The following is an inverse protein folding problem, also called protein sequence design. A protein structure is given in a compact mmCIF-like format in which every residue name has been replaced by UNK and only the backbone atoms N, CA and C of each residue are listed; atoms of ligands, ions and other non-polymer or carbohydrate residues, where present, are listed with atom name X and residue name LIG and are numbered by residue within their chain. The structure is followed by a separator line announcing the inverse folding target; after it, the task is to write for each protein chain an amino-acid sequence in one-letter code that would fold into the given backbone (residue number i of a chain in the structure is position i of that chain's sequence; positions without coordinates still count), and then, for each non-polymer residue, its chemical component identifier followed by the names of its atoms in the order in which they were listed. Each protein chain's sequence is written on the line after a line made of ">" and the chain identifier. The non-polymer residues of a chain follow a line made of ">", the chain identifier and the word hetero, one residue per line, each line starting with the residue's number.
data_IF_150909378289
#
_entry.id   IF_150909378289
#
_cell.length_a   1.000
_cell.length_b   1.000
_cell.length_c   1.000
_cell.angle_alpha   90.00
_cell.angle_beta   90.00
_cell.angle_gamma   90.00
#
_symmetry.space_group_name_H-M   'P 1'
#
loop_
_entity.id
_entity.type
_entity.pdbx_description
1 polymer ?
#
# COMPACT_ATOMS: atom_id res chain seq x y z
N UNK A 1 17.87 17.79 28.03
CA UNK A 1 19.03 16.66 28.40
C UNK A 1 17.26 15.77 27.52
N UNK A 2 17.12 15.28 26.30
CA UNK A 2 16.44 14.47 25.63
C UNK A 2 16.62 13.08 25.65
N UNK A 3 15.76 12.41 26.03
CA UNK A 3 15.40 11.49 26.57
C UNK A 3 14.64 10.16 25.63
N UNK A 4 14.46 9.49 24.79
CA UNK A 4 13.78 8.64 23.63
C UNK A 4 13.58 7.54 24.61
N UNK A 5 12.66 7.14 24.62
CA UNK A 5 11.66 6.03 25.29
C UNK A 5 10.95 5.08 24.05
N UNK A 6 11.10 3.51 23.44
CA UNK A 6 10.37 3.12 22.77
C UNK A 6 8.62 2.50 23.74
N UNK A 7 8.94 2.73 24.84
CA UNK A 7 7.76 2.04 25.57
C UNK A 7 7.51 3.42 26.33
N UNK A 8 5.93 3.89 26.63
CA UNK A 8 5.89 5.15 27.36
C UNK A 8 6.16 4.81 28.79
N UNK A 9 6.87 5.70 29.56
CA UNK A 9 7.43 6.10 30.21
C UNK A 9 6.26 6.51 31.04
N UNK A 10 6.16 5.93 32.53
CA UNK A 10 4.86 5.85 33.28
C UNK A 10 4.54 7.52 33.44
N UNK A 11 3.44 8.00 33.07
CA UNK A 11 3.17 9.31 33.45
C UNK A 11 3.67 10.02 34.54
N UNK A 12 3.72 9.41 36.07
CA UNK A 12 3.74 9.70 36.82
C UNK A 12 5.71 9.92 37.32
N UNK A 13 6.54 9.06 36.31
CA UNK A 13 7.74 9.03 36.51
C UNK A 13 7.78 10.59 35.67
N UNK A 14 7.46 10.63 34.51
CA UNK A 14 7.77 11.86 33.70
C UNK A 14 7.66 13.45 34.10
N UNK A 15 6.47 13.25 35.59
CA UNK A 15 5.75 14.37 35.99
C UNK A 15 6.90 14.93 37.09
N UNK A 16 7.00 13.74 38.16
CA UNK A 16 8.09 13.74 38.96
C UNK A 16 9.53 14.13 38.84
N UNK A 17 9.88 13.69 37.53
CA UNK A 17 11.47 14.39 36.40
C UNK A 17 10.87 15.79 36.49
N UNK A 18 9.65 16.33 36.12
CA UNK A 18 9.92 18.06 35.64
C UNK A 18 9.78 17.79 34.01
N UNK A 19 9.76 16.73 33.15
CA UNK A 19 9.90 16.59 32.08
C UNK A 19 8.56 16.83 31.32
N UNK A 20 8.55 17.37 29.84
CA UNK A 20 8.07 17.68 28.84
C UNK A 20 7.53 16.46 28.40
N UNK A 21 6.20 15.95 27.89
CA UNK A 21 6.22 14.93 26.71
C UNK A 21 6.40 15.92 25.76
N UNK A 22 6.97 15.18 24.41
CA UNK A 22 6.81 15.48 23.16
C UNK A 22 6.50 14.26 22.35
N UNK A 23 5.27 14.15 21.50
CA UNK A 23 4.96 13.01 20.70
C UNK A 23 5.18 13.40 19.30
N UNK A 24 5.51 12.17 19.30
CA UNK A 24 5.99 12.55 17.38
C UNK A 24 4.96 12.00 16.85
N UNK A 25 4.43 12.58 15.42
CA UNK A 25 3.40 12.01 15.22
C UNK A 25 4.23 11.28 14.03
N UNK A 26 3.36 10.27 13.29
CA UNK A 26 3.66 9.72 12.16
C UNK A 26 3.59 10.59 10.54
N UNK A 27 4.35 10.12 9.46
CA UNK A 27 4.59 11.02 8.67
C UNK A 27 3.23 11.12 7.83
N UNK A 28 2.87 12.50 7.74
CA UNK A 28 1.37 12.91 7.33
C UNK A 28 1.56 12.50 5.33
N UNK A 29 -0.20 11.76 5.22
CA UNK A 29 0.13 11.31 3.46
C UNK A 29 0.80 12.45 2.70
N UNK A 30 0.43 13.92 3.20
CA UNK A 30 0.99 15.17 2.61
C UNK A 30 2.43 15.53 2.71
N UNK A 31 3.31 14.65 3.24
CA UNK A 31 4.61 14.56 3.54
C UNK A 31 5.58 13.69 2.89
N UNK A 32 4.70 12.58 2.05
CA UNK A 32 5.41 11.48 1.51
C UNK A 32 6.04 11.79 0.42
N UNK A 33 5.97 12.33 -0.65
CA UNK A 33 6.65 13.38 -1.91
C UNK A 33 7.13 13.69 -1.51
N UNK A 34 7.51 14.56 -0.62
CA UNK A 34 8.16 15.54 -0.38
C UNK A 34 9.64 14.95 0.29
N UNK A 35 9.37 14.17 0.99
CA UNK A 35 9.98 13.24 1.29
C UNK A 35 11.03 12.01 0.48
N UNK A 36 10.23 11.34 -0.43
CA UNK A 36 10.74 10.67 -1.25
C UNK A 36 11.93 11.45 -1.95
N UNK A 37 11.56 12.70 -2.82
CA UNK A 37 11.84 13.82 -3.79
C UNK A 37 13.52 14.51 -2.59
N UNK A 38 13.19 14.28 -1.57
CA UNK A 38 14.04 15.27 -0.85
C UNK A 38 15.23 14.07 -0.92
N UNK A 39 14.72 13.03 0.06
CA UNK A 39 15.96 11.78 -0.20
C UNK A 39 16.58 11.72 -1.46
N UNK A 40 15.93 11.63 -2.17
CA UNK A 40 16.74 11.33 -3.83
C UNK A 40 17.50 12.18 -4.25
N UNK A 41 17.28 13.85 -3.80
CA UNK A 41 17.48 14.50 -4.21
C UNK A 41 19.23 14.42 -3.42
N UNK A 42 19.59 13.94 -2.27
CA UNK A 42 20.36 14.90 -1.79
C UNK A 42 21.15 13.29 -1.79
N UNK A 43 20.44 11.80 -2.27
CA UNK A 43 21.64 10.62 -2.74
C UNK A 43 22.19 11.44 -4.08
N UNK A 44 21.13 11.74 -5.05
CA UNK A 44 22.23 12.49 -6.38
C UNK A 44 22.99 13.18 -6.02
N UNK A 45 22.44 14.84 -4.96
CA UNK A 45 23.82 15.58 -4.84
C UNK A 45 24.89 15.08 -4.54
N UNK A 46 25.03 13.45 -4.16
CA UNK A 46 26.27 12.93 -3.21
C UNK A 46 26.85 12.21 -4.82
N UNK A 47 25.98 11.63 -5.72
CA UNK A 47 26.69 10.74 -7.14
C UNK A 47 27.66 11.65 -7.82
N UNK A 48 28.98 10.67 -8.13
CA UNK A 48 29.71 11.48 -8.43
C UNK A 48 29.58 11.50 -10.50
N UNK A 49 28.79 10.40 -10.90
CA UNK A 49 28.43 10.12 -12.28
C UNK A 49 26.85 10.89 -12.47
N UNK A 50 27.01 10.99 -13.73
CA UNK A 50 25.46 11.44 -14.66
C UNK A 50 24.67 10.19 -14.75
N UNK A 51 24.93 9.02 -14.61
CA UNK A 51 24.65 8.11 -15.02
C UNK A 51 23.42 7.76 -13.40
N UNK A 52 24.45 7.79 -12.53
CA UNK A 52 24.41 7.43 -10.99
C UNK A 52 23.24 8.87 -10.68
N UNK A 53 23.42 9.54 -11.10
CA UNK A 53 22.06 10.67 -10.98
C UNK A 53 20.80 9.94 -11.94
N UNK A 54 20.79 9.61 -12.35
CA UNK A 54 19.74 9.27 -13.54
C UNK A 54 18.88 8.34 -13.04
N UNK A 55 20.11 7.04 -12.64
CA UNK A 55 19.18 5.57 -11.78
C UNK A 55 18.83 6.44 -10.64
N UNK A 56 18.97 7.21 -9.82
CA UNK A 56 18.68 7.42 -8.19
C UNK A 56 17.22 8.57 -8.84
N UNK A 57 17.13 9.24 -9.72
CA UNK A 57 15.58 10.08 -10.34
C UNK A 57 14.62 9.10 -10.74
N UNK A 58 15.02 8.18 -11.53
CA UNK A 58 14.82 6.79 -11.84
C UNK A 58 13.64 6.12 -10.75
N UNK A 59 14.58 5.81 -9.88
CA UNK A 59 14.49 5.35 -8.51
C UNK A 59 13.33 6.08 -7.93
N UNK A 60 13.31 7.53 -7.77
CA UNK A 60 12.49 8.41 -7.14
C UNK A 60 11.11 8.33 -7.80
N UNK A 61 11.22 8.30 -9.30
CA UNK A 61 10.06 7.99 -10.11
C UNK A 61 9.14 7.22 -10.25
N UNK A 62 9.69 5.92 -10.03
CA UNK A 62 9.43 4.44 -9.55
C UNK A 62 8.44 4.49 -8.40
N UNK A 63 9.38 4.70 -7.25
CA UNK A 63 8.22 4.76 -6.05
C UNK A 63 7.17 5.77 -5.95
N UNK A 64 7.40 6.60 -6.44
CA UNK A 64 6.30 7.77 -6.56
C UNK A 64 5.33 7.17 -7.55
N UNK A 65 5.41 6.86 -8.28
CA UNK A 65 4.19 5.62 -8.96
C UNK A 65 3.61 4.83 -8.22
N UNK A 66 4.72 3.90 -7.51
CA UNK A 66 4.28 2.91 -6.71
C UNK A 66 3.21 3.37 -5.52
N UNK A 67 3.35 4.54 -4.62
CA UNK A 67 2.87 5.02 -4.07
C UNK A 67 1.26 5.74 -4.25
N UNK A 68 1.38 6.07 -5.46
CA UNK A 68 0.36 5.73 -6.22
C UNK A 68 -0.74 5.02 -6.60
N UNK A 69 0.06 3.64 -7.19
CA UNK A 69 -0.68 2.64 -7.80
C UNK A 69 -0.86 1.49 -6.49
N UNK A 70 -0.24 1.43 -5.63
CA UNK A 70 -0.68 0.16 -4.58
C UNK A 70 -0.81 0.80 -3.46
N UNK A 71 -1.77 0.81 -2.83
CA UNK A 71 -2.48 0.59 -1.32
C UNK A 71 -1.52 0.51 0.00
N UNK A 72 -1.01 -0.87 -0.07
CA UNK A 72 -0.45 -1.15 1.28
C UNK A 72 1.28 -1.06 0.85
N UNK A 73 1.92 -0.22 -0.33
CA UNK A 73 3.15 0.59 -0.09
C UNK A 73 2.65 2.21 0.21
N UNK A 74 1.47 2.92 0.16
CA UNK A 74 1.36 3.67 0.10
C UNK A 74 0.63 3.72 2.20
N UNK A 75 -0.15 2.61 2.35
CA UNK A 75 -0.03 2.90 4.06
C UNK A 75 1.43 2.68 4.56
N UNK A 76 2.24 1.99 4.44
CA UNK A 76 3.72 1.33 4.73
C UNK A 76 4.59 2.76 5.02
N UNK A 77 4.13 3.51 3.83
CA UNK A 77 4.79 5.07 4.23
C UNK A 77 4.82 6.23 4.80
N UNK A 78 3.28 6.02 5.35
CA UNK A 78 3.32 6.58 6.69
C UNK A 78 4.04 6.24 8.38
N UNK A 79 4.88 5.43 8.14
CA UNK A 79 5.28 4.88 8.95
C UNK A 79 7.56 5.42 8.07
N UNK A 80 8.11 6.89 8.83
CA UNK A 80 9.30 7.51 8.57
C UNK A 80 10.07 6.31 7.95
N UNK A 81 10.50 4.84 8.65
CA UNK A 81 11.24 3.91 8.88
C UNK A 81 11.10 2.93 7.50
N UNK A 82 9.58 2.71 7.34
CA UNK A 82 9.36 2.13 6.06
C UNK A 82 9.67 3.17 5.02
N UNK A 83 9.78 4.24 4.94
CA UNK A 83 9.45 5.50 3.78
C UNK A 83 10.80 5.23 3.51
N UNK A 84 12.19 5.31 4.38
CA UNK A 84 13.25 5.30 4.35
C UNK A 84 14.07 3.92 3.49
N UNK A 85 13.32 3.26 3.66
CA UNK A 85 13.77 1.83 3.84
C UNK A 85 12.82 1.24 1.94
N UNK A 86 12.31 1.77 1.70
CA UNK A 86 11.42 2.27 -0.08
C UNK A 86 12.27 2.81 -0.62
N UNK A 87 12.61 4.00 -0.40
CA UNK A 87 13.72 4.84 -1.05
C UNK A 87 15.01 4.06 -1.42
N UNK A 88 15.67 3.07 -0.41
CA UNK A 88 16.49 2.12 -0.67
C UNK A 88 16.66 1.27 -1.40
N UNK A 89 14.50 0.50 -1.50
CA UNK A 89 15.51 -0.45 -2.03
C UNK A 89 14.71 -0.30 -3.62
N UNK A 90 14.12 1.02 -3.72
CA UNK A 90 13.84 1.38 -5.28
C UNK A 90 15.14 1.73 -5.55
N UNK A 91 16.12 2.33 -5.30
CA UNK A 91 17.61 1.96 -5.63
C UNK A 91 18.40 1.12 -5.76
N UNK A 92 18.30 0.29 -4.50
CA UNK A 92 19.37 -0.80 -5.13
C UNK A 92 18.76 -2.16 -5.69
N UNK A 93 17.48 -2.52 -5.53
CA UNK A 93 16.63 -3.62 -5.48
C UNK A 93 16.14 -4.11 -6.74
N UNK A 94 16.60 -3.22 -7.81
CA UNK A 94 16.10 -3.84 -9.46
C UNK A 94 14.56 -3.96 -8.89
N UNK A 95 13.49 -3.60 -8.35
CA UNK A 95 12.12 -4.29 -8.38
C UNK A 95 11.38 -3.35 -9.45
N UNK A 96 10.61 -4.32 -9.56
CA UNK A 96 9.44 -3.96 -10.87
C UNK A 96 7.70 -3.68 -10.15
N UNK A 97 7.44 -3.14 -10.08
CA UNK A 97 5.78 -2.75 -9.11
C UNK A 97 4.98 -3.16 -10.47
N UNK A 98 3.55 -3.81 -10.03
CA UNK A 98 3.22 -4.41 -9.38
C UNK A 98 3.82 -5.84 -8.85
N UNK A 99 4.70 -6.79 -9.74
CA UNK A 99 5.02 -7.77 -9.63
C UNK A 99 5.40 -8.14 -8.74
N UNK A 100 6.33 -7.50 -8.28
CA UNK A 100 7.38 -7.36 -7.04
C UNK A 100 6.84 -7.27 -5.87
N UNK A 101 5.76 -6.39 -5.73
CA UNK A 101 4.99 -6.38 -4.44
C UNK A 101 4.63 -6.93 -3.57
N UNK A 102 4.84 -8.26 -3.32
CA UNK A 102 5.14 -9.07 -1.64
C UNK A 102 6.17 -9.14 -1.85
N UNK A 103 7.52 -9.11 -2.36
CA UNK A 103 8.22 -9.71 -2.40
C UNK A 103 9.32 -8.38 -1.94
N UNK A 104 9.06 -7.45 -2.00
CA UNK A 104 9.22 -5.91 -1.94
C UNK A 104 8.69 -5.52 -0.71
N UNK A 105 7.26 -6.31 -0.14
CA UNK A 105 7.12 -5.74 1.42
C UNK A 105 7.48 -6.70 2.02
N UNK A 106 7.78 -8.09 1.85
CA UNK A 106 8.38 -8.95 2.83
C UNK A 106 9.65 -8.58 3.51
N UNK A 107 10.21 -8.13 2.34
CA UNK A 107 11.91 -8.01 2.14
C UNK A 107 11.93 -6.15 3.11
N UNK A 108 11.27 -5.68 3.19
CA UNK A 108 11.11 -3.94 3.88
C UNK A 108 10.91 -4.70 5.17
N UNK A 109 9.84 -5.42 5.63
CA UNK A 109 9.28 -5.72 6.84
C UNK A 109 10.79 -6.59 7.30
N UNK A 110 10.91 -7.42 6.70
CA UNK A 110 12.42 -8.34 7.33
C UNK A 110 13.34 -7.56 7.42
N UNK A 111 14.27 -6.35 6.87
CA UNK A 111 14.49 -5.35 6.70
C UNK A 111 14.15 -4.58 8.53
N UNK A 112 13.58 -3.98 8.55
CA UNK A 112 12.88 -3.53 10.09
C UNK A 112 13.61 -3.92 11.30
N UNK A 113 13.71 -5.50 11.33
CA UNK A 113 14.31 -6.50 12.33
C UNK A 113 15.55 -6.39 12.50
N UNK A 114 16.54 -5.65 11.88
CA UNK A 114 17.89 -5.55 11.94
C UNK A 114 17.92 -4.68 12.97
N UNK A 115 19.15 -4.70 13.37
CA UNK A 115 19.86 -3.79 14.37
C UNK A 115 19.99 -2.36 13.62
N UNK A 116 20.63 -2.57 12.38
CA UNK A 116 20.91 -1.43 11.27
C UNK A 116 19.78 -1.36 10.50
N UNK A 117 18.64 -1.08 10.12
CA UNK A 117 17.83 -1.61 8.74
C UNK A 117 18.17 -0.51 7.71
N UNK A 118 18.87 0.04 8.20
CA UNK A 118 19.38 0.98 6.60
C UNK A 118 20.69 0.96 5.93
N UNK A 119 21.89 0.13 7.25
CA UNK A 119 22.90 -0.28 6.82
C UNK A 119 22.93 -1.45 5.11
N UNK A 120 23.54 -1.51 5.06
CA UNK A 120 23.75 -2.80 3.84
C UNK A 120 23.61 -4.19 4.83
N UNK A 121 22.64 -4.77 4.12
CA UNK A 121 22.02 -5.88 5.04
C UNK A 121 22.97 -7.26 4.70
N UNK A 122 23.43 -8.49 5.48
CA UNK A 122 23.71 -9.56 5.12
C UNK A 122 22.55 -10.03 5.06
N UNK A 123 22.40 -10.85 3.54
CA UNK A 123 21.62 -11.76 3.32
C UNK A 123 21.13 -12.76 3.91
N UNK A 124 22.18 -13.47 4.17
CA UNK A 124 22.36 -14.61 5.26
C UNK A 124 21.39 -14.56 6.37
N UNK A 125 21.45 -13.10 7.04
CA UNK A 125 20.63 -12.92 8.07
C UNK A 125 19.10 -12.48 7.81
N UNK A 126 18.89 -12.23 6.73
CA UNK A 126 17.53 -12.14 6.01
C UNK A 126 16.72 -13.89 5.60
N UNK A 127 17.48 -14.81 5.89
CA UNK A 127 17.18 -16.21 5.43
C UNK A 127 16.55 -16.52 6.57
N UNK A 128 17.01 -16.55 7.57
CA UNK A 128 16.70 -17.53 8.79
C UNK A 128 16.01 -16.72 10.24
N UNK A 129 14.12 -16.78 9.33
CA UNK A 129 13.45 -16.07 10.54
C UNK A 129 12.50 -17.41 10.80
N UNK A 130 12.28 -18.49 11.32
CA UNK A 130 11.63 -19.43 11.85
C UNK A 130 10.90 -18.95 12.28
N UNK A 131 10.37 -16.94 12.76
CA UNK A 131 9.75 -16.48 13.89
C UNK A 131 8.11 -15.50 12.93
N UNK A 132 8.45 -15.67 11.86
CA UNK A 132 7.10 -15.18 10.85
C UNK A 132 6.05 -16.11 10.84
N UNK A 133 6.23 -17.64 10.79
CA UNK A 133 4.97 -18.45 10.68
C UNK A 133 3.78 -17.91 12.35
N UNK A 134 5.04 -17.99 13.46
CA UNK A 134 4.42 -17.51 14.65
C UNK A 134 3.91 -16.03 14.50
N UNK A 135 4.31 -15.26 13.91
CA UNK A 135 3.99 -13.63 13.48
C UNK A 135 2.48 -13.66 12.98
N UNK A 136 2.52 -14.72 11.81
CA UNK A 136 1.49 -15.09 11.04
C UNK A 136 0.54 -15.43 11.67
N UNK A 137 0.42 -16.63 12.40
CA UNK A 137 -0.99 -16.85 13.13
C UNK A 137 -0.96 -15.41 14.14
N UNK A 138 -0.08 -15.09 15.12
CA UNK A 138 -0.79 -13.83 15.92
C UNK A 138 -1.22 -12.77 15.38
N UNK A 139 -0.90 -12.56 13.99
CA UNK A 139 -1.76 -11.22 13.13
C UNK A 139 -2.93 -12.11 12.86
N UNK A 140 -3.34 -13.12 12.42
CA UNK A 140 -4.79 -13.82 11.74
C UNK A 140 -5.38 -13.31 12.72
N UNK A 141 -5.31 -14.47 14.16
CA UNK A 141 -5.95 -14.12 15.62
C UNK A 141 -6.46 -12.65 15.52
N UNK A 142 -5.46 -11.48 15.93
CA UNK A 142 -5.63 -10.49 16.21
C UNK A 142 -6.21 -9.74 15.00
N UNK A 143 -6.81 -9.93 14.30
CA UNK A 143 -7.73 -9.20 12.59
C UNK A 143 -9.23 -9.46 13.21
N UNK A 144 -9.29 -10.84 13.92
CA UNK A 144 -10.52 -11.52 14.44
C UNK A 144 -10.94 -10.59 15.64
N UNK A 145 -9.93 -10.81 16.54
CA UNK A 145 -10.30 -10.37 18.00
C UNK A 145 -9.61 -8.97 18.58
N UNK A 146 -9.20 -8.32 17.71
CA UNK A 146 -8.94 -7.15 17.91
C UNK A 146 -7.51 -6.38 17.89
N UNK A 147 -6.93 -5.35 17.63
CA UNK A 147 -5.45 -5.10 17.51
C UNK A 147 -4.59 -5.16 19.05
N UNK A 148 -4.76 -5.34 20.13
CA UNK A 148 -4.63 -5.27 21.41
C UNK A 148 -4.96 -6.22 22.12
N UNK A 149 -4.02 -6.90 22.81
CA UNK A 149 -3.81 -8.28 23.29
C UNK A 149 -3.05 -8.49 24.31
N UNK A 150 -3.15 -9.10 25.50
CA UNK A 150 -2.51 -9.56 26.56
C UNK A 150 -1.02 -10.83 25.94
N UNK A 151 0.09 -10.71 26.62
CA UNK A 151 0.82 -11.43 26.58
C UNK A 151 0.47 -13.41 26.37
N UNK A 152 -0.85 -12.95 27.22
CA UNK A 152 -1.72 -14.62 27.57
C UNK A 152 -2.25 -14.70 26.29
N UNK A 153 -3.18 -13.76 26.31
CA UNK A 153 -3.97 -14.58 24.57
C UNK A 153 -2.83 -14.22 24.03
N UNK A 154 -1.88 -13.96 23.39
CA UNK A 154 -1.06 -14.12 22.46
C UNK A 154 -0.45 -15.59 22.51
N UNK A 155 -0.18 -15.80 23.22
CA UNK A 155 0.86 -17.40 24.15
C UNK A 155 -0.79 -18.32 23.77
N UNK A 156 -1.67 -17.86 24.13
CA UNK A 156 -3.01 -18.94 23.98
C UNK A 156 -3.11 -19.18 22.37
N UNK A 157 -3.36 -18.20 21.81
CA UNK A 157 -3.89 -17.91 20.28
C UNK A 157 -2.84 -18.50 19.42
N UNK A 158 -1.38 -18.91 19.67
CA UNK A 158 -0.71 -19.32 18.72
C UNK A 158 -0.14 -20.71 19.48
N UNK A 159 -0.43 -21.53 20.38
CA UNK A 159 -0.13 -22.81 21.54
C UNK A 159 1.32 -22.04 21.77
N UNK A 160 1.75 -21.15 22.53
CA UNK A 160 3.23 -20.96 22.93
C UNK A 160 3.14 -20.51 24.36
N UNK A 161 4.01 -20.76 25.10
CA UNK A 161 4.79 -20.07 26.04
C UNK A 161 4.37 -17.99 25.98
N UNK A 162 4.08 -17.36 27.19
CA UNK A 162 3.91 -16.04 27.64
C UNK A 162 5.43 -15.61 27.06
N UNK A 163 6.80 -16.52 27.58
CA UNK A 163 8.16 -16.10 27.73
C UNK A 163 8.62 -16.35 26.18
N UNK A 164 7.55 -16.63 25.45
CA UNK A 164 8.30 -17.16 23.67
C UNK A 164 7.23 -15.38 23.03
N UNK A 165 5.90 -15.34 23.49
CA UNK A 165 5.21 -13.92 23.17
C UNK A 165 6.36 -12.78 23.13
N UNK A 166 6.70 -12.74 24.51
CA UNK A 166 7.62 -11.68 24.82
C UNK A 166 8.99 -11.66 23.98
N UNK A 167 9.24 -12.81 23.75
CA UNK A 167 10.60 -12.65 23.03
C UNK A 167 10.35 -12.14 21.22
N UNK A 168 9.23 -12.52 20.92
CA UNK A 168 8.66 -12.41 19.58
C UNK A 168 8.59 -10.82 19.42
N UNK A 169 8.14 -9.67 20.76
CA UNK A 169 7.87 -8.56 21.22
C UNK A 169 9.36 -7.82 20.76
N UNK A 170 10.07 -8.23 21.48
CA UNK A 170 11.32 -8.14 22.03
C UNK A 170 12.10 -7.79 20.61
N UNK A 171 12.50 -8.95 20.00
CA UNK A 171 13.19 -8.88 18.97
C UNK A 171 12.48 -8.15 17.25
N UNK A 172 11.56 -8.22 17.14
CA UNK A 172 10.19 -8.07 15.97
C UNK A 172 9.93 -6.53 16.21
N UNK A 173 10.09 -5.42 15.50
CA UNK A 173 10.16 -3.96 15.35
C UNK A 173 8.55 -4.06 15.09
N UNK A 174 7.63 -5.00 14.33
CA UNK A 174 6.53 -4.99 13.98
C UNK A 174 5.37 -5.23 14.84
N UNK A 175 6.28 -5.67 16.46
CA UNK A 175 5.00 -5.90 17.49
C UNK A 175 5.37 -4.74 18.55
N UNK A 176 4.25 -4.23 19.23
CA UNK A 176 4.60 -2.84 20.49
C UNK A 176 4.25 -3.50 21.58
N UNK A 177 4.84 -3.50 22.73
CA UNK A 177 4.50 -3.53 24.19
C UNK A 177 3.61 -2.20 24.53
N UNK A 178 3.15 -2.02 24.70
CA UNK A 178 2.20 -0.80 25.55
C UNK A 178 2.57 -0.74 26.48
N UNK A 179 2.29 0.54 27.39
CA UNK A 179 2.75 0.98 28.47
C UNK A 179 1.73 -0.01 29.96
N UNK A 180 0.61 -0.36 29.60
CA UNK A 180 -0.25 -1.10 29.91
C UNK A 180 -0.43 -2.83 29.68
N UNK A 181 1.21 -2.88 29.52
CA UNK A 181 1.18 -4.24 29.13
C UNK A 181 0.28 -4.87 28.02
N UNK A 182 -0.10 -4.23 27.43
CA UNK A 182 -1.03 -4.81 25.88
C UNK A 182 0.39 -4.82 24.73
N UNK A 183 0.37 -5.97 24.02
CA UNK A 183 0.78 -6.17 22.32
C UNK A 183 -0.39 -5.73 21.67
N UNK A 184 0.37 -4.70 20.33
CA UNK A 184 -0.26 -4.77 19.43
C UNK A 184 0.44 -4.86 18.39
N UNK A 185 -0.07 -4.97 17.01
CA UNK A 185 1.44 -4.47 15.79
C UNK A 185 1.28 -3.25 15.81
N UNK A 186 2.62 -3.24 15.66
CA UNK A 186 2.94 -1.20 15.48
C UNK A 186 2.40 -0.52 14.21
N UNK A 187 1.66 -1.41 13.38
CA UNK A 187 1.11 -1.12 11.94
C UNK A 187 0.33 -1.73 11.81
N UNK A 188 -1.23 -1.09 11.39
CA UNK A 188 -2.21 -1.89 10.37
C UNK A 188 -1.85 -2.87 9.79
N UNK A 189 -1.23 -2.26 8.66
CA UNK A 189 -0.71 -2.23 7.08
C UNK A 189 -0.22 -3.87 7.28
N UNK A 190 0.86 -3.95 8.47
CA UNK A 190 2.13 -5.14 8.65
C UNK A 190 1.36 -6.04 9.28
N UNK A 191 0.24 -5.99 10.15
CA UNK A 191 -0.70 -7.22 10.90
C UNK A 191 -1.75 -7.53 9.45
N UNK A 192 -2.58 -7.03 8.58
CA UNK A 192 -2.67 -7.33 7.29
C UNK A 192 -2.09 -8.18 6.43
N UNK A 193 -0.82 -8.18 6.29
CA UNK A 193 0.06 -8.25 5.65
C UNK A 193 0.38 -9.62 6.24
N UNK A 194 0.91 -9.88 7.11
CA UNK A 194 0.85 -11.11 8.38
C UNK A 194 -0.24 -11.98 8.06
N UNK A 195 -1.43 -11.55 8.70
CA UNK A 195 -2.55 -12.32 8.12
C UNK A 195 -2.85 -12.72 6.80
N UNK A 196 -2.91 -11.77 6.11
CA UNK A 196 -2.81 -12.53 4.42
C UNK A 196 -1.87 -13.43 4.22
N UNK A 197 -0.47 -13.42 4.80
CA UNK A 197 0.43 -14.98 4.59
C UNK A 197 -0.22 -16.23 5.16
N UNK A 198 -1.00 -15.77 6.49
CA UNK A 198 -1.69 -17.30 7.12
C UNK A 198 -2.77 -17.47 6.21
N UNK A 199 -3.69 -16.58 5.87
CA UNK A 199 -4.68 -16.92 4.78
C UNK A 199 -4.29 -17.41 3.33
N UNK A 200 -3.35 -17.44 3.03
CA UNK A 200 -3.23 -17.62 1.83
C UNK A 200 -2.58 -19.18 1.91
N UNK A 201 -1.72 -19.42 2.82
CA UNK A 201 -0.75 -20.58 3.23
C UNK A 201 -1.78 -21.30 3.42
N UNK A 202 -2.61 -21.20 4.78
CA UNK A 202 -3.74 -22.50 4.85
C UNK A 202 -4.69 -22.31 4.00
N UNK A 203 -4.80 -21.42 2.77
CA UNK A 203 -6.14 -21.30 1.68
C UNK A 203 -7.26 -21.74 2.17
N UNK A 204 -7.71 -20.25 3.29
CA UNK A 204 -8.65 -19.32 3.48
C UNK A 204 -10.04 -19.10 2.87
N UNK A 205 -9.93 -19.85 1.96
CA UNK A 205 -10.80 -19.69 0.56
C UNK A 205 -12.53 -18.73 1.05
N UNK A 206 -13.34 -19.60 1.37
CA UNK A 206 -14.24 -19.37 2.20
C UNK A 206 -14.85 -18.03 2.90
N UNK A 207 -14.09 -18.08 4.01
CA UNK A 207 -13.52 -17.32 4.65
C UNK A 207 -13.28 -15.80 3.35
N UNK A 208 -12.42 -15.63 2.45
CA UNK A 208 -12.23 -14.67 2.15
C UNK A 208 -12.98 -14.16 1.03
N UNK A 209 -14.42 -15.03 0.78
CA UNK A 209 -15.34 -15.13 0.11
C UNK A 209 -16.24 -13.84 0.78
N UNK A 210 -16.47 -14.54 2.31
CA UNK A 210 -17.09 -14.14 3.03
C UNK A 210 -16.83 -12.41 3.68
N UNK A 211 -15.22 -12.22 3.14
CA UNK A 211 -15.01 -10.73 3.42
C UNK A 211 -15.28 -9.64 2.72
N UNK A 212 -15.27 -10.35 1.46
CA UNK A 212 -15.50 -9.62 -0.04
C UNK A 212 -16.78 -9.20 0.48
N UNK A 213 -17.72 -9.70 0.94
CA UNK A 213 -18.98 -8.82 0.74
C UNK A 213 -19.33 -7.68 1.86
N UNK A 214 -18.40 -7.03 2.08
CA UNK A 214 -18.31 -6.16 3.65
C UNK A 214 -17.08 -5.16 3.28
N UNK A 215 -17.01 -4.22 2.77
CA UNK A 215 -16.29 -3.35 2.51
C UNK A 215 -15.16 -2.67 2.91
N UNK A 216 -15.26 -3.07 4.17
CA UNK A 216 -14.03 -2.47 4.98
C UNK A 216 -12.90 -3.74 5.03
N UNK A 217 -13.36 -4.72 4.24
CA UNK A 217 -12.93 -6.55 4.65
C UNK A 217 -12.29 -6.70 3.03
N UNK A 218 -12.60 -6.14 2.67
CA UNK A 218 -12.19 -6.31 1.28
C UNK A 218 -10.75 -6.47 0.89
N UNK A 219 -10.05 -5.29 1.27
CA UNK A 219 -8.34 -5.11 1.62
C UNK A 219 -7.86 -6.54 1.64
N UNK A 220 -7.83 -7.21 2.16
CA UNK A 220 -7.44 -7.97 3.20
C UNK A 220 -7.92 -9.75 2.31
N UNK A 221 -8.92 -9.70 0.97
CA UNK A 221 -9.07 -10.19 -0.21
C UNK A 221 -7.90 -10.15 -1.13
N UNK A 222 -7.51 -8.76 -1.41
CA UNK A 222 -6.51 -8.56 -2.27
C UNK A 222 -5.34 -8.27 -2.19
N UNK A 223 -4.86 -8.38 -0.32
CA UNK A 223 -3.67 -8.73 0.52
C UNK A 223 -3.31 -10.14 0.23
N UNK A 224 -4.37 -10.71 0.44
CA UNK A 224 -4.34 -12.73 0.82
C UNK A 224 -3.95 -13.20 -1.33
N UNK A 225 -4.95 -12.42 -2.39
CA UNK A 225 -4.65 -13.32 -3.62
C UNK A 225 -3.22 -12.69 -3.88
N UNK A 226 -2.71 -12.17 -3.69
CA UNK A 226 -1.52 -11.72 -3.96
C UNK A 226 -0.14 -12.68 -4.00
N UNK A 227 -0.74 -13.36 -2.81
CA UNK A 227 0.33 -14.62 -2.18
C UNK A 227 -0.07 -16.13 -2.54
N UNK A 228 -1.43 -16.29 -2.66
CA UNK A 228 -1.85 -17.58 -3.58
C UNK A 228 -1.19 -17.77 -4.49
N UNK A 229 -1.08 -18.98 -4.86
CA UNK A 229 -0.50 -20.22 -5.81
C UNK A 229 -1.84 -20.11 -6.99
N UNK A 230 -1.34 -20.15 -8.18
CA UNK A 230 -2.18 -19.79 -9.46
C UNK A 230 -3.93 -21.01 -9.22
N UNK A 231 -3.97 -21.99 -8.54
CA UNK A 231 -5.01 -22.91 -8.26
C UNK A 231 -6.09 -22.08 -7.14
N UNK A 232 -5.67 -21.35 -5.96
CA UNK A 232 -6.29 -21.28 -4.86
C UNK A 232 -6.80 -19.76 -5.23
N UNK A 233 -5.57 -18.63 -6.33
CA UNK A 233 -6.24 -17.67 -6.70
C UNK A 233 -7.31 -17.61 -7.50
N UNK A 234 -7.26 -18.76 -8.66
CA UNK A 234 -8.84 -19.07 -9.50
C UNK A 234 -9.90 -19.77 -9.01
N UNK A 235 -9.31 -20.04 -7.81
CA UNK A 235 -10.50 -20.97 -6.83
C UNK A 235 -11.20 -19.69 -6.14
N UNK A 236 -10.57 -18.80 -6.08
CA UNK A 236 -11.20 -17.51 -5.42
C UNK A 236 -11.80 -16.80 -5.83
N UNK A 237 -10.84 -16.13 -6.97
CA UNK A 237 -11.92 -15.37 -8.02
C UNK A 237 -13.08 -16.08 -8.27
N UNK A 238 -13.42 -17.15 -8.95
CA UNK A 238 -14.32 -18.19 -9.36
C UNK A 238 -15.50 -17.98 -8.52
N UNK A 239 -15.36 -18.30 -7.67
CA UNK A 239 -16.16 -17.86 -6.12
C UNK A 239 -16.67 -16.23 -5.95
N UNK A 240 -16.18 -15.59 -5.68
CA UNK A 240 -16.07 -13.92 -5.60
C UNK A 240 -17.00 -13.89 -7.19
N UNK A 241 -17.13 -14.22 -8.22
CA UNK A 241 -17.94 -14.01 -9.41
C UNK A 241 -19.07 -14.54 -9.29
N UNK A 242 -19.03 -15.60 -8.78
CA UNK A 242 -20.37 -16.10 -8.09
C UNK A 242 -21.60 -15.50 -7.19
N UNK A 243 -20.24 -15.26 -5.93
CA UNK A 243 -21.30 -14.34 -4.93
C UNK A 243 -21.78 -13.10 -5.55
N UNK A 244 -21.05 -12.43 -6.56
CA UNK A 244 -21.76 -11.22 -7.49
C UNK A 244 -23.05 -11.55 -8.04
N UNK A 245 -22.86 -12.22 -8.89
CA UNK A 245 -24.34 -13.06 -9.41
C UNK A 245 -25.49 -13.41 -8.64
N UNK A 246 -25.10 -13.88 -7.20
CA UNK A 246 -26.02 -14.07 -6.50
C UNK A 246 -26.55 -12.93 -5.98
N UNK A 247 -25.75 -11.84 -5.36
CA UNK A 247 -26.06 -10.46 -5.07
C UNK A 247 -26.60 -10.01 -6.27
N UNK A 248 -26.49 -10.20 -7.26
CA UNK A 248 -27.20 -9.30 -8.11
C UNK A 248 -28.56 -9.54 -8.39
N UNK A 249 -28.58 -10.60 -8.29
CA UNK A 249 -29.68 -12.18 -8.86
C UNK A 249 -30.77 -11.83 -7.49
N UNK A 250 -30.39 -11.59 -6.18
CA UNK A 250 -31.13 -10.93 -4.72
C UNK A 250 -31.29 -9.77 -5.00
N UNK A 251 -31.15 -8.46 -6.31
CA UNK A 251 -31.21 -7.37 -6.69
C UNK A 251 -30.30 -6.23 -5.39
N UNK A 252 -29.30 -6.92 -4.62
CA UNK A 252 -28.15 -6.35 -4.22
C UNK A 252 -27.21 -5.99 -4.75
N UNK A 253 -27.04 -5.12 -6.13
CA UNK A 253 -26.22 -4.26 -6.89
C UNK A 253 -25.07 -3.79 -6.18
N UNK A 254 -25.29 -3.36 -4.77
CA UNK A 254 -24.53 -2.37 -4.07
C UNK A 254 -22.95 -3.58 -3.92
N UNK A 255 -23.96 -4.65 -3.51
CA UNK A 255 -22.47 -5.95 -2.88
C UNK A 255 -22.47 -6.43 -4.16
N UNK A 256 -23.15 -6.74 -5.54
CA UNK A 256 -22.40 -7.19 -6.29
C UNK A 256 -21.91 -6.43 -6.79
N UNK A 257 -21.45 -4.88 -7.10
CA UNK A 257 -20.42 -4.19 -7.46
C UNK A 257 -19.65 -4.32 -6.52
N UNK A 258 -19.47 -4.29 -5.35
CA UNK A 258 -18.16 -4.37 -4.75
C UNK A 258 -17.58 -5.53 -4.53
N UNK A 259 -18.07 -6.62 -5.16
CA UNK A 259 -17.78 -7.72 -4.80
C UNK A 259 -16.80 -8.00 -6.60
N UNK A 260 -17.51 -7.58 -7.38
CA UNK A 260 -16.97 -7.50 -8.84
C UNK A 260 -15.25 -6.85 -8.71
N UNK A 261 -15.60 -5.20 -8.21
CA UNK A 261 -14.72 -4.58 -7.94
C UNK A 261 -13.42 -5.08 -7.06
N UNK A 262 -13.89 -6.05 -6.08
CA UNK A 262 -13.06 -6.83 -5.27
C UNK A 262 -12.28 -7.81 -6.37
N UNK A 263 -12.75 -8.81 -7.02
CA UNK A 263 -12.78 -9.86 -7.83
C UNK A 263 -11.33 -8.97 -9.09
N UNK A 264 -11.99 -8.02 -9.40
CA UNK A 264 -11.25 -7.34 -10.56
C UNK A 264 -9.37 -6.58 -10.04
N UNK A 265 -10.11 -6.07 -9.15
CA UNK A 265 -8.86 -5.26 -8.14
C UNK A 265 -7.44 -6.92 -7.77
N UNK A 266 -8.06 -8.10 -7.03
CA UNK A 266 -7.44 -9.41 -7.03
C UNK A 266 -6.96 -9.86 -8.20
N UNK A 267 -7.69 -9.68 -9.68
CA UNK A 267 -6.53 -10.19 -10.22
C UNK A 267 -5.69 -9.88 -10.86
N UNK A 268 -5.56 -8.57 -10.50
CA UNK A 268 -4.50 -7.63 -10.89
C UNK A 268 -3.25 -7.65 -10.44
N UNK A 269 -3.60 -8.20 -9.09
CA UNK A 269 -2.27 -7.99 -7.90
C UNK A 269 -1.91 -9.71 -8.00
N UNK A 270 -2.99 -10.57 -8.51
CA UNK A 270 -2.76 -12.04 -8.22
C UNK A 270 -1.42 -12.37 -8.64
N UNK A 271 -0.29 -13.28 -8.50
CA UNK A 271 0.96 -13.67 -8.88
C UNK A 271 0.46 -14.49 -10.36
N UNK A 272 -0.20 -15.26 -10.07
CA UNK A 272 -0.81 -16.05 -11.35
C UNK A 272 -2.43 -16.32 -11.52
N UNK A 273 -3.40 -16.43 -12.21
CA UNK A 273 -4.19 -16.70 -12.28
C UNK A 273 -4.33 -17.83 -13.40
N UNK A 274 -5.30 -18.50 -14.05
CA UNK A 274 -6.01 -19.39 -15.07
C UNK A 274 -6.22 -18.57 -16.06
N UNK A 275 -5.75 -18.38 -16.72
CA UNK A 275 -6.12 -17.80 -18.46
C UNK A 275 -8.22 -17.66 -18.30
N UNK A 276 -8.11 -18.95 -18.25
CA UNK A 276 -10.27 -18.49 -18.18
C UNK A 276 -10.57 -18.35 -17.20
N UNK A 277 -10.18 -18.11 -15.60
CA UNK A 277 -10.65 -17.27 -15.04
C UNK A 277 -10.53 -15.46 -14.88
N UNK A 278 -9.50 -15.65 -15.40
CA UNK A 278 -9.15 -14.22 -16.25
C UNK A 278 -9.88 -13.61 -16.98
N UNK A 279 -10.17 -14.50 -17.94
CA UNK A 279 -11.26 -13.88 -18.95
C UNK A 279 -12.54 -13.75 -18.46
N UNK A 280 -13.04 -14.58 -17.45
CA UNK A 280 -14.01 -14.57 -17.08
C UNK A 280 -14.36 -13.08 -15.90
N UNK A 281 -13.25 -13.08 -15.35
CA UNK A 281 -13.48 -11.75 -14.43
C UNK A 281 -13.03 -10.69 -15.69
N UNK A 282 -12.46 -10.58 -16.30
CA UNK A 282 -13.00 -9.65 -17.43
C UNK A 282 -14.31 -9.52 -18.18
N UNK A 283 -14.59 -10.33 -18.42
CA UNK A 283 -16.31 -10.29 -19.23
C UNK A 283 -16.84 -9.68 -18.29
N UNK A 284 -17.04 -10.05 -16.89
CA UNK A 284 -18.34 -9.80 -15.72
C UNK A 284 -17.73 -8.61 -15.60
N UNK A 285 -16.60 -8.11 -15.53
CA UNK A 285 -16.50 -6.85 -14.64
C UNK A 285 -16.41 -5.29 -16.04
N UNK A 286 -16.46 -5.78 -17.07
CA UNK A 286 -16.52 -5.10 -18.63
C UNK A 286 -17.56 -3.77 -18.49
N UNK A 287 -18.74 -4.44 -17.43
CA UNK A 287 -19.89 -2.91 -17.28
C UNK A 287 -19.65 -2.13 -16.51
N UNK A 288 -18.48 -2.49 -15.35
CA UNK A 288 -18.38 -1.50 -14.22
C UNK A 288 -16.81 -1.27 -14.49
N UNK A 289 -15.73 -1.31 -15.76
CA UNK A 289 -14.33 -1.04 -15.49
C UNK A 289 -14.23 -1.35 -17.04
N UNK A 290 -13.47 0.01 -17.87
CA UNK A 290 -13.15 1.21 -17.48
C UNK A 290 -14.24 2.16 -17.85
N UNK A 291 -14.68 3.26 -16.42
CA UNK A 291 -15.47 4.39 -16.23
C UNK A 291 -15.48 5.56 -17.62
N UNK A 292 -16.22 5.06 -19.00
CA UNK A 292 -16.94 5.58 -19.88
C UNK A 292 -18.45 6.56 -19.57
N UNK A 293 -19.06 5.91 -18.98
CA UNK A 293 -20.61 6.40 -18.47
C UNK A 293 -20.38 6.79 -17.10
N UNK A 294 -21.83 7.73 -17.06
CA UNK A 294 -21.76 8.34 -16.23
C UNK A 294 -22.22 7.24 -14.89
N UNK A 295 -23.36 6.16 -15.07
CA UNK A 295 -23.35 4.97 -14.83
C UNK A 295 -22.08 3.92 -14.31
N UNK A 296 -21.10 4.12 -14.75
CA UNK A 296 -20.21 3.16 -14.38
C UNK A 296 -19.03 4.19 -13.37
N UNK A 297 -19.02 5.36 -13.52
CA UNK A 297 -18.53 6.15 -12.75
C UNK A 297 -18.94 6.09 -10.91
N UNK A 298 -20.51 6.60 -10.90
CA UNK A 298 -21.16 6.48 -10.15
C UNK A 298 -20.88 4.95 -9.22
N UNK A 299 -20.85 3.74 -10.27
CA UNK A 299 -20.60 2.59 -8.97
C UNK A 299 -19.55 2.52 -8.89
N UNK A 300 -18.29 2.90 -9.47
CA UNK A 300 -16.71 2.60 -9.24
C UNK A 300 -16.61 3.72 -7.88
N UNK A 301 -16.80 4.91 -7.88
CA UNK A 301 -17.16 5.88 -6.64
C UNK A 301 -17.75 5.37 -5.19
N UNK A 302 -18.38 4.38 -5.62
CA UNK A 302 -19.60 3.77 -4.39
C UNK A 302 -18.75 2.51 -4.15
N UNK A 303 -17.62 1.98 -4.81
CA UNK A 303 -16.65 0.80 -4.45
C UNK A 303 -15.66 1.97 -3.20
N UNK A 304 -15.11 2.69 -3.82
CA UNK A 304 -13.88 3.49 -3.40
C UNK A 304 -12.79 3.37 -3.33
N UNK A 305 -12.42 3.51 -2.25
CA UNK A 305 -11.05 3.37 -2.36
C UNK A 305 -10.44 2.41 -2.53
N UNK A 306 -10.76 1.17 -2.59
CA UNK A 306 -10.05 -0.45 -3.58
C UNK A 306 -9.93 -0.15 -5.13
N UNK A 307 -10.60 0.94 -5.56
CA UNK A 307 -10.48 0.62 -7.12
C UNK A 307 -9.80 2.16 -7.62
N UNK A 308 -9.08 2.96 -6.38
CA UNK A 308 -7.52 3.50 -6.56
C UNK A 308 -6.24 3.27 -7.18
N UNK A 309 -6.06 1.86 -6.82
CA UNK A 309 -4.96 1.23 -7.52
C UNK A 309 -5.19 0.79 -9.15
N UNK A 310 -6.88 0.65 -9.66
CA UNK A 310 -7.04 -0.02 -11.07
C UNK A 310 -6.73 1.74 -11.46
N UNK A 311 -7.40 2.54 -11.08
CA UNK A 311 -7.77 4.11 -11.47
C UNK A 311 -6.57 4.66 -12.10
N UNK A 312 -5.46 4.19 -11.18
CA UNK A 312 -4.17 5.05 -11.28
C UNK A 312 -2.94 4.34 -12.41
N UNK A 313 -3.56 3.12 -12.85
CA UNK A 313 -3.05 2.29 -13.85
C UNK A 313 -3.81 1.87 -15.31
N UNK A 314 -5.12 2.85 -15.29
CA UNK A 314 -5.73 2.74 -16.29
C UNK A 314 -5.10 3.44 -17.54
N UNK A 315 -5.09 3.05 -18.66
CA UNK A 315 -4.62 3.87 -19.73
C UNK A 315 -5.48 4.57 -20.31
N UNK A 316 -5.05 6.16 -19.91
CA UNK A 316 -5.46 7.32 -20.65
C UNK A 316 -5.60 8.37 -21.72
N UNK A 317 -5.63 6.58 -22.63
CA UNK A 317 -5.70 6.86 -24.19
C UNK A 317 -6.97 7.52 -25.09
N UNK A 318 -7.94 7.34 -24.22
CA UNK A 318 -9.43 7.69 -24.56
C UNK A 318 -9.89 8.54 -24.16
N UNK A 319 -10.15 9.87 -24.50
CA UNK A 319 -10.95 10.98 -24.05
C UNK A 319 -11.99 10.52 -22.79
N UNK A 320 -13.02 9.86 -23.02
CA UNK A 320 -13.89 8.97 -21.89
C UNK A 320 -13.16 8.66 -20.98
N UNK A 321 -12.51 7.63 -21.35
CA UNK A 321 -11.52 7.06 -20.23
C UNK A 321 -11.02 7.94 -19.34
N UNK A 322 -10.13 8.75 -19.99
CA UNK A 322 -9.33 9.55 -18.93
C UNK A 322 -10.30 10.73 -18.23
N UNK A 323 -11.58 11.12 -19.25
CA UNK A 323 -12.38 11.91 -17.89
C UNK A 323 -13.26 11.21 -16.72
N UNK A 324 -13.43 9.95 -17.44
CA UNK A 324 -14.42 9.19 -16.53
C UNK A 324 -13.27 8.55 -15.09
N UNK A 325 -11.87 8.52 -15.25
CA UNK A 325 -11.06 8.08 -14.37
C UNK A 325 -10.79 9.25 -13.24
N UNK A 326 -10.71 10.36 -13.73
CA UNK A 326 -10.75 11.61 -13.27
C UNK A 326 -11.60 12.05 -12.57
N UNK A 327 -12.88 11.93 -12.91
CA UNK A 327 -14.06 11.79 -12.69
C UNK A 327 -14.31 11.09 -11.09
N UNK A 328 -13.91 9.85 -11.15
CA UNK A 328 -14.01 8.40 -10.43
C UNK A 328 -12.86 8.88 -9.05
N UNK A 329 -11.47 9.20 -9.20
CA UNK A 329 -10.08 9.68 -8.65
C UNK A 329 -11.01 10.49 -7.60
N UNK A 330 -11.54 12.17 -8.73
CA UNK A 330 -11.85 13.27 -7.85
C UNK A 330 -12.65 12.56 -6.55
N UNK A 331 -14.07 12.43 -6.83
CA UNK A 331 -14.87 11.48 -5.98
C UNK A 331 -14.51 10.89 -4.90
N UNK A 332 -13.63 9.75 -5.15
CA UNK A 332 -12.71 8.86 -3.92
C UNK A 332 -12.16 9.95 -3.44
N UNK A 333 -11.42 10.88 -4.01
CA UNK A 333 -10.06 11.60 -3.23
C UNK A 333 -10.96 12.70 -2.25
N UNK A 334 -12.29 13.19 -2.54
CA UNK A 334 -13.07 14.27 -1.80
C UNK A 334 -13.42 13.59 -0.76
N UNK A 335 -13.57 12.13 -0.61
CA UNK A 335 -14.18 11.78 0.80
C UNK A 335 -13.10 11.10 1.68
N UNK A 336 -12.19 10.49 0.93
CA UNK A 336 -11.17 9.93 1.12
C UNK A 336 -9.58 11.03 2.20
N UNK A 337 -10.32 11.88 1.73
CA UNK A 337 -9.22 12.88 2.33
C UNK A 337 -7.62 12.63 1.73
N UNK A 338 -6.39 12.87 2.44
CA UNK A 338 -4.90 12.90 2.23
C UNK A 338 -4.37 11.52 1.93
N UNK A 339 -5.34 10.30 2.51
CA UNK A 339 -5.40 8.99 2.29
C UNK A 339 -5.08 8.61 0.50
N UNK A 340 -5.87 9.34 -0.12
CA UNK A 340 -6.30 9.18 -1.72
C UNK A 340 -5.13 10.27 -2.23
N UNK A 341 -4.90 11.08 -1.88
CA UNK A 341 -4.13 12.46 -2.55
C UNK A 341 -3.12 11.40 -3.34
N UNK A 342 -1.87 10.78 -2.89
CA UNK A 342 -1.25 10.12 -3.78
C UNK A 342 -1.36 9.94 -5.16
N UNK A 343 -2.55 8.76 -4.99
CA UNK A 343 -3.03 7.99 -5.99
C UNK A 343 -3.58 9.63 -6.94
N UNK A 344 -4.31 10.62 -6.75
CA UNK A 344 -5.10 11.61 -7.17
C UNK A 344 -4.08 12.49 -8.13
N UNK A 345 -2.56 12.83 -7.19
CA UNK A 345 -1.57 13.36 -7.82
C UNK A 345 -0.86 12.50 -9.38
N UNK A 346 -1.10 10.89 -8.76
CA UNK A 346 -0.83 10.06 -9.67
C UNK A 346 -1.58 9.87 -11.53
N UNK A 347 -2.42 10.13 -11.04
CA UNK A 347 -4.01 10.57 -12.45
C UNK A 347 -3.52 11.57 -12.78
N UNK A 348 -3.72 12.46 -12.22
CA UNK A 348 -3.37 14.41 -12.56
C UNK A 348 -1.57 14.34 -13.51
N UNK A 349 -0.98 13.77 -12.69
CA UNK A 349 0.27 13.62 -13.38
C UNK A 349 0.26 13.31 -14.87
N UNK A 350 0.09 11.88 -15.03
CA UNK A 350 -0.14 11.59 -16.08
C UNK A 350 -1.16 11.83 -17.46
N UNK A 351 -2.05 12.69 -17.06
CA UNK A 351 -3.43 13.25 -17.44
C UNK A 351 -3.12 14.28 -18.20
N UNK A 352 -3.57 14.38 -19.75
CA UNK A 352 -3.45 15.69 -20.33
C UNK A 352 -3.54 17.07 -19.66
N UNK A 353 -3.15 18.22 -19.89
CA UNK A 353 -3.97 19.30 -19.57
C UNK A 353 -4.99 19.82 -18.77
N UNK A 354 -5.71 19.59 -20.02
CA UNK A 354 -7.47 19.63 -19.59
C UNK A 354 -7.74 18.76 -18.28
N UNK A 355 -7.54 17.88 -18.40
CA UNK A 355 -7.88 16.80 -17.22
C UNK A 355 -7.03 17.14 -15.81
N UNK A 356 -5.88 17.39 -16.42
CA UNK A 356 -5.22 17.88 -15.24
C UNK A 356 -5.84 19.07 -14.31
N UNK A 357 -6.17 20.15 -15.39
CA UNK A 357 -6.73 21.30 -14.37
C UNK A 357 -8.04 20.59 -13.92
N UNK A 358 -8.99 20.31 -14.57
CA UNK A 358 -9.87 19.62 -14.37
C UNK A 358 -9.81 18.82 -12.15
N UNK A 359 -9.09 18.36 -12.44
CA UNK A 359 -8.69 17.83 -10.99
C UNK A 359 -8.13 18.33 -9.98
N UNK A 360 -7.60 19.69 -10.36
CA UNK A 360 -6.95 20.67 -9.57
C UNK A 360 -7.84 21.70 -8.78
N UNK A 361 -9.11 22.11 -9.92
CA UNK A 361 -10.42 22.63 -9.78
C UNK A 361 -11.15 21.88 -8.66
N UNK A 362 -10.92 20.82 -8.90
CA UNK A 362 -12.45 20.16 -7.98
C UNK A 362 -11.55 19.92 -6.62
N UNK A 363 -10.51 20.64 -6.25
CA UNK A 363 -9.65 21.04 -5.02
C UNK A 363 -9.77 22.50 -4.56
N UNK A 364 -10.27 23.36 -5.61
CA UNK A 364 -9.99 25.10 -5.33
C UNK A 364 -10.24 25.30 -3.54
N UNK A 365 -11.67 25.27 -3.39
CA UNK A 365 -11.37 25.30 -2.12
C UNK A 365 -11.19 24.38 -0.50
N UNK A 366 -10.48 22.99 -1.07
CA UNK A 366 -10.33 22.15 -0.26
C UNK A 366 -8.53 22.56 0.33
N UNK A 367 -8.38 22.33 1.83
CA UNK A 367 -7.29 22.58 2.44
C UNK A 367 -5.94 22.09 2.12
N UNK A 368 -6.57 20.95 1.32
CA UNK A 368 -5.30 19.88 0.69
C UNK A 368 -4.65 20.80 -0.64
N UNK A 369 -5.57 21.51 -1.46
CA UNK A 369 -4.96 21.94 -2.64
C UNK A 369 -3.35 22.42 -2.61
N UNK A 370 -3.09 22.80 -1.78
CA UNK A 370 -1.43 23.01 -1.50
C UNK A 370 -0.93 22.01 -1.83
N UNK A 371 -1.07 21.06 -1.21
CA UNK A 371 -0.59 19.71 -0.92
C UNK A 371 -0.49 19.13 -2.35
N UNK A 372 -2.04 18.65 -2.73
CA UNK A 372 -1.66 18.28 -4.31
C UNK A 372 -1.16 18.37 -5.17
N UNK A 373 -1.26 19.98 -5.36
CA UNK A 373 -0.27 20.87 -6.18
C UNK A 373 0.97 20.68 -6.39
N UNK A 374 1.70 20.18 -5.28
CA UNK A 374 3.16 20.04 -4.89
C UNK A 374 3.05 18.64 -5.60
N UNK A 375 2.29 17.87 -4.97
CA UNK A 375 2.72 16.58 -5.72
C UNK A 375 2.59 15.96 -6.99
N UNK A 376 1.77 16.36 -7.58
CA UNK A 376 1.56 17.20 -9.24
C UNK A 376 2.53 17.61 -9.77
N UNK A 377 3.38 18.29 -9.20
CA UNK A 377 4.68 19.53 -9.73
C UNK A 377 6.01 18.03 -9.20
N UNK A 378 5.66 18.08 -8.42
CA UNK A 378 6.96 16.91 -7.99
C UNK A 378 6.98 15.61 -9.19
N UNK A 379 5.61 15.00 -9.60
CA UNK A 379 5.77 14.23 -10.11
C UNK A 379 5.94 14.25 -11.60
N UNK A 380 5.37 15.23 -12.20
CA UNK A 380 5.48 15.98 -13.51
C UNK A 380 6.83 16.33 -13.73
N UNK A 381 7.50 17.20 -12.58
CA UNK A 381 8.81 17.82 -12.87
C UNK A 381 9.75 16.17 -13.72
N UNK A 382 9.92 15.55 -12.38
CA UNK A 382 10.63 13.98 -12.79
C UNK A 382 10.23 13.08 -13.94
N UNK A 383 9.04 13.59 -14.79
CA UNK A 383 8.86 12.80 -16.00
C UNK A 383 9.65 13.79 -16.68
N UNK A 384 9.87 15.08 -16.88
CA UNK A 384 10.19 15.83 -17.88
C UNK A 384 11.63 16.25 -18.33
N UNK A 385 12.04 15.92 -16.70
CA UNK A 385 13.93 15.73 -16.54
C UNK A 385 14.51 14.88 -17.21
N UNK A 386 13.72 13.27 -16.75
CA UNK A 386 14.18 12.13 -17.90
C UNK A 386 14.31 12.07 -19.12
N UNK A 387 12.91 12.73 -20.18
CA UNK A 387 12.91 12.43 -21.10
C UNK A 387 14.14 14.10 -21.90
N UNK A 388 14.05 15.08 -21.14
CA UNK A 388 15.40 16.35 -21.62
C UNK A 388 16.72 15.36 -21.74
N UNK A 389 16.69 14.19 -20.72
CA UNK A 389 18.18 13.70 -20.83
C UNK A 389 18.34 12.86 -22.33
N UNK A 390 16.87 11.86 -22.29
CA UNK A 390 17.18 10.73 -23.16
C UNK A 390 16.99 11.63 -24.64
N UNK A 391 17.01 13.33 -24.85
CA UNK A 391 16.86 13.59 -26.02
C UNK A 391 18.33 14.13 -26.31
N UNK A 392 18.41 14.15 -25.11
CA UNK A 392 20.23 15.28 -25.03
C UNK A 392 21.26 14.09 -25.69
N UNK A 393 21.16 12.46 -25.53
CA UNK A 393 22.22 12.06 -25.63
C UNK A 393 21.39 11.73 -27.60
N UNK A 394 20.68 11.96 -28.47
CA UNK A 394 20.54 11.85 -29.47
C UNK A 394 21.04 13.05 -30.25
N UNK A 395 21.66 14.00 -29.56
CA UNK A 395 22.23 15.09 -30.37
C UNK A 395 23.98 15.29 -29.94
N UNK A 396 24.52 14.17 -29.26
CA UNK A 396 25.75 14.17 -28.83
C UNK A 396 26.55 13.44 -30.01
N UNK A 397 26.29 12.50 -31.23
CA UNK A 397 26.85 12.18 -31.57
C UNK A 397 26.81 12.41 -33.34
N UNK A 398 27.20 13.41 -33.75
CA UNK A 398 27.46 14.24 -35.09
C UNK A 398 28.63 14.23 -35.38
#
# INVERSE_FOLDING_TARGET
>A
MFVNARSALSPDWTKAKGLREITLLGVGPDEIDGFIVQWHRAVAEACTTAEERVEVREACRRLLLAVGQCADVRDLCLSPLFLSLLCREFLYCGLTLPDDGVALVTRVLQLMDLQDPLGMPDEQALAHRGDWDELSELAHWSVQNGNEFTVADGAAAIGTSPERVRELVSRHRVLRLDSDGRISFAMGMARELFAADFFAQRRFIGYLCKRAETGPDRSTVVLTIARLGSSAASELLDRLLRAAEDAAAHGDRVLADGVLGTALVAMKVAAQVDPAVRRKVQEATAELFPPRTREQIDRITAIGNLMLDLLTRAELVDADVQAGVAECVIAIGQVSGQVALPAVATVAAQADAPTRQMILNAWDDHPDKAVLTEMIQNRVALTLDLEDVEGGDRHGSA
#
